data_IF_553283170064
#
_entry.id   IF_553283170064
#
_cell.length_a   1.000
_cell.length_b   1.000
_cell.length_c   1.000
_cell.angle_alpha   90.00
_cell.angle_beta   90.00
_cell.angle_gamma   90.00
#
_symmetry.space_group_name_H-M   'P 1'
#
loop_
_entity.id
_entity.type
_entity.pdbx_description
1 polymer ?
#
# COMPACT_ATOMS: atom_id res chain seq x y z
N UNK A 1 32.49 1.63 35.30
CA UNK A 1 31.85 2.58 34.61
C UNK A 1 31.78 3.99 35.29
N UNK A 2 32.31 4.98 34.57
CA UNK A 2 32.23 6.45 34.86
C UNK A 2 30.54 6.71 35.39
N UNK A 3 30.20 7.19 36.11
CA UNK A 3 28.86 8.15 36.32
C UNK A 3 28.49 9.22 35.02
N UNK A 4 27.50 8.84 34.26
CA UNK A 4 27.04 9.73 33.16
C UNK A 4 26.25 10.61 34.01
N UNK A 5 26.11 12.12 34.04
CA UNK A 5 25.16 13.18 34.09
C UNK A 5 23.93 12.53 33.75
N UNK A 6 22.91 12.69 34.51
CA UNK A 6 21.37 12.17 33.84
C UNK A 6 20.83 13.13 32.54
N UNK A 7 20.22 12.28 31.91
CA UNK A 7 20.04 12.71 30.19
C UNK A 7 19.12 13.70 30.61
N UNK A 8 18.96 14.82 29.29
CA UNK A 8 17.53 15.28 29.07
C UNK A 8 16.71 15.41 28.04
N UNK A 9 16.21 14.08 27.37
CA UNK A 9 15.93 13.50 25.76
C UNK A 9 14.94 14.64 25.41
N UNK A 10 14.85 15.04 23.76
CA UNK A 10 13.71 15.76 23.21
C UNK A 10 12.80 15.31 23.47
N UNK A 11 11.65 16.03 23.33
CA UNK A 11 10.05 15.79 23.50
C UNK A 11 9.62 15.50 21.89
N UNK A 12 8.77 14.18 22.07
CA UNK A 12 8.38 14.01 20.50
C UNK A 12 7.37 14.76 20.33
N UNK A 13 7.21 14.85 19.12
CA UNK A 13 6.00 15.58 18.09
C UNK A 13 5.07 15.88 18.74
N UNK A 14 4.44 14.92 19.15
CA UNK A 14 2.96 15.77 19.57
C UNK A 14 2.62 15.65 20.68
N UNK A 15 3.93 16.65 21.57
CA UNK A 15 3.84 17.10 22.97
C UNK A 15 3.76 18.72 22.65
N UNK A 16 2.07 18.66 22.18
CA UNK A 16 1.63 20.12 21.89
C UNK A 16 1.08 20.18 22.97
N UNK A 17 0.53 21.55 23.34
CA UNK A 17 -0.69 22.23 24.15
C UNK A 17 -2.03 22.67 23.58
N UNK A 18 -1.85 22.91 22.17
CA UNK A 18 -2.96 23.07 21.27
C UNK A 18 -2.64 22.39 19.64
N UNK A 19 -3.67 22.01 19.08
CA UNK A 19 -3.93 21.78 18.05
C UNK A 19 -2.69 20.54 17.66
N UNK A 20 -3.34 19.56 18.29
CA UNK A 20 -3.07 18.25 18.78
C UNK A 20 -4.10 17.33 18.76
N UNK A 21 -5.40 17.34 18.32
CA UNK A 21 -6.50 16.28 18.32
C UNK A 21 -5.50 15.44 17.85
N UNK A 22 -5.76 14.16 19.06
CA UNK A 22 -5.52 12.39 18.14
C UNK A 22 -6.35 12.39 17.21
N UNK A 23 -7.60 12.21 16.66
CA UNK A 23 -8.45 12.45 15.21
C UNK A 23 -7.54 12.85 14.23
N UNK A 24 -6.61 13.53 14.23
CA UNK A 24 -6.19 13.86 13.03
C UNK A 24 -5.00 13.22 12.47
N UNK A 25 -4.30 12.19 13.38
CA UNK A 25 -2.98 11.65 13.27
C UNK A 25 -3.08 10.12 13.87
N UNK A 26 -4.62 9.69 14.09
CA UNK A 26 -4.67 8.40 14.64
C UNK A 26 -4.51 7.18 12.92
N UNK A 27 -3.56 7.04 12.42
CA UNK A 27 -3.32 6.23 11.54
C UNK A 27 -3.72 4.94 11.70
N UNK A 28 -4.34 4.47 12.71
CA UNK A 28 -4.97 3.21 12.69
C UNK A 28 -6.33 3.01 12.28
N UNK A 29 -7.24 4.32 12.63
CA UNK A 29 -8.60 4.57 11.49
C UNK A 29 -8.28 5.32 10.31
N UNK A 30 -7.05 5.47 10.14
CA UNK A 30 -6.83 5.91 8.52
C UNK A 30 -6.96 4.16 7.67
N UNK A 31 -6.90 3.07 8.05
CA UNK A 31 -6.03 1.88 7.67
C UNK A 31 -7.80 1.49 7.17
N UNK A 32 -8.04 1.39 6.06
CA UNK A 32 -9.44 0.54 4.85
C UNK A 32 -9.65 -0.73 4.69
N UNK A 33 -10.82 -1.59 4.73
CA UNK A 33 -10.60 -2.76 3.82
C UNK A 33 -10.30 -2.79 2.31
N UNK A 34 -9.53 -4.03 1.94
CA UNK A 34 -8.95 -3.81 0.86
C UNK A 34 -9.90 -3.87 -0.18
N UNK A 35 -9.19 -3.36 -1.35
CA UNK A 35 -9.93 -3.02 -2.19
C UNK A 35 -9.93 -4.18 -3.33
N UNK A 36 -11.29 -5.12 -3.38
CA UNK A 36 -11.73 -6.16 -3.94
C UNK A 36 -11.50 -5.84 -5.61
N UNK A 37 -10.39 -5.92 -6.47
CA UNK A 37 -10.29 -6.01 -7.87
C UNK A 37 -11.36 -6.64 -9.02
N UNK A 38 -11.09 -8.05 -8.22
CA UNK A 38 -11.99 -9.27 -8.71
C UNK A 38 -13.03 -10.08 -7.41
N UNK A 39 -13.85 -9.76 -8.12
CA UNK A 39 -14.33 -11.50 -7.25
C UNK A 39 -15.10 -12.24 -7.77
N UNK A 40 -15.59 -13.51 -7.89
CA UNK A 40 -16.40 -14.46 -8.07
C UNK A 40 -18.14 -13.91 -7.89
N UNK A 41 -18.97 -13.33 -8.90
CA UNK A 41 -20.45 -13.07 -8.72
C UNK A 41 -20.66 -14.63 -8.27
N UNK A 42 -21.22 -13.80 -6.94
CA UNK A 42 -22.62 -14.98 -6.49
C UNK A 42 -23.57 -15.04 -6.91
N UNK A 43 -23.81 -15.70 -8.44
CA UNK A 43 -25.05 -15.98 -8.97
C UNK A 43 -26.28 -16.52 -8.43
N UNK A 44 -26.86 -15.53 -7.63
CA UNK A 44 -28.08 -15.99 -7.80
C UNK A 44 -28.76 -17.03 -8.68
N UNK A 45 -29.61 -18.13 -8.68
CA UNK A 45 -30.07 -18.95 -9.93
C UNK A 45 -31.05 -18.24 -10.38
N UNK A 46 -30.99 -17.42 -11.42
CA UNK A 46 -32.40 -16.12 -11.74
C UNK A 46 -33.34 -17.70 -12.05
N UNK A 47 -34.07 -17.56 -11.99
CA UNK A 47 -35.88 -18.52 -12.47
C UNK A 47 -35.66 -18.67 -14.01
N UNK A 48 -35.64 -19.66 -14.57
CA UNK A 48 -35.62 -20.22 -15.70
C UNK A 48 -36.41 -19.17 -16.44
N UNK A 49 -35.22 -18.86 -17.46
CA UNK A 49 -36.09 -19.32 -18.98
C UNK A 49 -34.95 -18.82 -19.92
N UNK A 50 -34.57 -19.66 -21.26
CA UNK A 50 -34.01 -19.73 -22.28
C UNK A 50 -33.24 -18.24 -23.04
N UNK A 51 -32.89 -18.22 -23.55
CA UNK A 51 -32.45 -17.59 -24.73
C UNK A 51 -31.93 -15.49 -25.13
N UNK A 52 -30.69 -15.30 -25.05
CA UNK A 52 -30.33 -14.70 -26.58
C UNK A 52 -28.85 -14.55 -26.13
N UNK A 53 -28.19 -14.87 -27.42
CA UNK A 53 -26.98 -14.26 -27.84
C UNK A 53 -25.66 -13.71 -26.55
N UNK A 54 -24.96 -14.11 -26.42
CA UNK A 54 -23.57 -13.49 -25.71
C UNK A 54 -22.87 -12.13 -26.57
N UNK A 55 -22.74 -10.78 -25.71
CA UNK A 55 -21.97 -10.01 -26.46
C UNK A 55 -20.57 -10.74 -26.35
N UNK A 56 -19.97 -11.01 -27.59
CA UNK A 56 -19.26 -10.89 -27.81
C UNK A 56 -17.65 -9.62 -27.07
N UNK A 57 -17.17 -10.57 -26.17
CA UNK A 57 -16.35 -9.10 -25.71
C UNK A 57 -15.14 -8.96 -26.36
N UNK A 58 -14.67 -8.26 -27.08
CA UNK A 58 -14.19 -7.87 -28.27
C UNK A 58 -13.02 -7.20 -26.87
N UNK A 59 -11.85 -8.65 -26.83
CA UNK A 59 -10.37 -8.23 -26.12
C UNK A 59 -9.43 -7.21 -27.08
N UNK A 60 -9.66 -5.97 -26.91
CA UNK A 60 -8.61 -5.07 -26.71
C UNK A 60 -7.43 -5.55 -26.54
N UNK A 61 -6.28 -5.81 -27.35
CA UNK A 61 -4.76 -6.44 -27.29
C UNK A 61 -4.48 -5.30 -25.80
N UNK A 62 -4.37 -5.81 -24.11
CA UNK A 62 -3.81 -4.95 -23.15
C UNK A 62 -2.57 -5.34 -23.86
N UNK A 63 -1.44 -4.36 -23.41
CA UNK A 63 0.27 -4.60 -22.85
C UNK A 63 0.21 -5.46 -21.35
N UNK A 64 1.16 -5.99 -21.54
CA UNK A 64 1.03 -6.55 -20.74
C UNK A 64 2.04 -5.73 -19.26
N UNK A 65 1.39 -5.93 -18.19
CA UNK A 65 1.55 -4.85 -17.11
C UNK A 65 2.96 -5.44 -15.92
N UNK A 66 3.72 -5.09 -15.56
CA UNK A 66 4.68 -5.48 -14.13
C UNK A 66 4.43 -4.90 -12.98
N UNK A 67 4.09 -5.61 -11.91
CA UNK A 67 3.91 -4.99 -10.52
C UNK A 67 4.24 -3.47 -9.96
N UNK A 68 5.83 -3.76 -10.58
CA UNK A 68 6.39 -2.40 -10.57
C UNK A 68 7.57 -2.24 -11.71
N UNK A 69 8.03 -0.81 -11.67
CA UNK A 69 9.21 -0.70 -12.76
C UNK A 69 10.46 -1.91 -12.38
N UNK A 70 11.01 -2.20 -13.15
CA UNK A 70 12.82 -3.18 -13.48
C UNK A 70 13.05 -2.08 -12.22
N UNK A 71 13.85 -3.04 -11.28
CA UNK A 71 15.20 -3.02 -10.54
C UNK A 71 16.03 -2.21 -11.10
N UNK A 72 16.65 -1.07 -10.20
CA UNK A 72 17.71 0.05 -11.21
C UNK A 72 19.27 -0.99 -10.30
N UNK A 73 19.71 -0.98 -11.49
CA UNK A 73 20.91 -1.74 -11.17
C UNK A 73 22.05 -1.12 -10.05
N UNK A 74 22.27 -1.77 -9.15
CA UNK A 74 23.22 -1.09 -8.33
C UNK A 74 25.06 -0.92 -8.90
N UNK A 75 24.99 0.22 -8.06
CA UNK A 75 26.56 0.86 -8.81
C UNK A 75 27.45 0.29 -7.70
N UNK A 76 28.87 -0.16 -8.34
CA UNK A 76 29.70 -0.23 -7.23
C UNK A 76 30.42 0.46 -6.35
N UNK A 77 30.61 0.42 -5.08
CA UNK A 77 31.19 1.77 -4.55
C UNK A 77 31.88 2.27 -5.23
N UNK A 78 32.22 3.50 -4.83
CA UNK A 78 33.22 4.41 -5.22
C UNK A 78 34.28 4.45 -4.12
N UNK A 79 34.02 4.36 -2.51
CA UNK A 79 34.98 4.47 -1.18
C UNK A 79 36.12 3.44 -1.49
N UNK A 80 35.49 2.31 -2.05
CA UNK A 80 36.58 0.55 -2.18
C UNK A 80 35.90 0.13 -2.76
N UNK A 81 36.00 -0.29 -4.15
CA UNK A 81 35.44 -0.79 -5.30
C UNK A 81 36.04 -2.55 -5.55
N UNK A 82 37.19 -2.66 -5.08
CA UNK A 82 37.99 -3.97 -4.92
C UNK A 82 38.41 -3.77 -3.12
N UNK A 83 38.33 -5.57 -2.81
CA UNK A 83 39.25 -6.03 -1.89
C UNK A 83 40.42 -5.88 -2.47
#
# INVERSE_FOLDING_TARGET
RRPQPPPRPPVAPSHKFADNYYCTRDGRRESQPPVVVAAAQRTLPAGAQAGSSDPKVTTAEKKPVTPGPPLRKWEISKDEPYL
#
